data_IF_046985944503
#
_entry.id   IF_046985944503
#
_cell.length_a   1.000
_cell.length_b   1.000
_cell.length_c   1.000
_cell.angle_alpha   90.00
_cell.angle_beta   90.00
_cell.angle_gamma   90.00
#
_symmetry.space_group_name_H-M   'P 1'
#
loop_
_entity.id
_entity.type
_entity.pdbx_description
1 polymer ?
#
# COMPACT_ATOMS: atom_id res chain seq x y z
N UNK A 1 17.60 -0.73 55.10
CA UNK A 1 16.89 -0.27 54.34
C UNK A 1 16.89 0.84 52.74
N UNK A 2 17.56 1.43 52.96
CA UNK A 2 18.43 2.27 51.41
C UNK A 2 18.80 1.74 50.03
N UNK A 3 19.54 0.77 50.52
CA UNK A 3 20.72 0.21 49.82
C UNK A 3 19.77 -0.49 48.91
N UNK A 4 18.75 -1.19 49.19
CA UNK A 4 17.75 -2.10 48.60
C UNK A 4 16.65 -1.48 46.79
N UNK A 5 16.48 0.09 47.52
CA UNK A 5 15.61 0.80 46.95
C UNK A 5 16.67 1.14 45.61
N UNK A 6 18.01 1.34 45.35
CA UNK A 6 18.84 1.87 44.53
C UNK A 6 19.30 0.57 43.98
N UNK A 7 19.50 -0.09 43.96
CA UNK A 7 20.15 -1.63 43.25
C UNK A 7 18.65 -1.84 42.28
N UNK A 8 17.19 -1.50 42.87
CA UNK A 8 16.00 -2.15 42.36
C UNK A 8 15.79 -0.86 41.47
N UNK A 9 16.07 0.48 41.18
CA UNK A 9 16.29 1.52 40.21
C UNK A 9 17.07 1.17 39.11
N UNK A 10 18.18 0.66 39.67
CA UNK A 10 19.58 0.64 38.85
C UNK A 10 19.00 -0.60 37.63
N UNK A 11 18.75 -1.49 38.12
CA UNK A 11 18.58 -2.62 36.94
C UNK A 11 17.27 -2.56 36.77
N UNK A 12 16.49 -1.87 36.96
CA UNK A 12 15.33 -1.53 35.85
C UNK A 12 15.30 -0.51 34.83
N UNK A 13 16.16 0.86 35.31
CA UNK A 13 16.99 1.87 34.37
C UNK A 13 18.24 0.63 33.29
N UNK A 14 18.91 -0.37 33.40
CA UNK A 14 19.07 -1.29 32.83
C UNK A 14 18.77 -1.97 31.74
N UNK A 15 17.79 -2.84 32.62
CA UNK A 15 16.86 -3.66 31.46
C UNK A 15 16.00 -3.00 30.09
N UNK A 16 15.93 -1.32 30.65
CA UNK A 16 15.41 -0.32 29.28
C UNK A 16 16.31 -0.34 28.32
N UNK A 17 17.82 -0.08 28.92
CA UNK A 17 18.96 -0.08 27.55
C UNK A 17 19.58 -0.99 27.08
N UNK A 18 18.84 -2.65 27.41
CA UNK A 18 19.54 -2.91 26.74
C UNK A 18 18.57 -3.69 26.05
N UNK A 19 16.91 -2.87 25.20
CA UNK A 19 16.87 -3.78 24.22
C UNK A 19 17.80 -3.25 23.10
N UNK A 20 17.93 -4.55 22.85
CA UNK A 20 18.77 -4.05 20.86
C UNK A 20 18.03 -3.01 19.85
N UNK A 21 18.55 -1.98 19.76
CA UNK A 21 18.26 -0.84 19.24
C UNK A 21 17.92 -1.15 17.16
N UNK A 22 17.80 -2.87 16.72
CA UNK A 22 17.41 -3.39 15.54
C UNK A 22 16.29 -4.12 15.58
N UNK A 23 15.24 -3.51 16.35
CA UNK A 23 14.18 -3.92 16.13
C UNK A 23 13.35 -2.29 15.56
N UNK A 24 13.50 -2.18 14.47
CA UNK A 24 12.70 -1.68 13.44
C UNK A 24 11.12 -2.74 13.78
N UNK A 25 10.18 -1.09 14.54
CA UNK A 25 9.35 -1.79 14.39
C UNK A 25 8.47 -1.93 13.05
N UNK A 26 8.32 -3.02 12.89
CA UNK A 26 7.16 -3.61 11.96
C UNK A 26 5.66 -3.10 12.03
N UNK A 27 5.30 -2.41 11.94
CA UNK A 27 4.14 -1.75 12.57
C UNK A 27 3.02 -3.02 11.81
N UNK A 28 2.11 -3.20 13.30
CA UNK A 28 1.26 -4.74 12.76
C UNK A 28 -0.14 -4.02 11.92
N UNK A 29 -0.64 -4.90 11.07
CA UNK A 29 -1.38 -4.33 9.85
C UNK A 29 -2.45 -3.91 10.92
N UNK A 30 -2.91 -3.59 12.10
CA UNK A 30 -3.65 -2.69 12.45
C UNK A 30 -3.32 -1.72 12.59
N UNK A 31 -2.23 -1.50 13.67
CA UNK A 31 -1.60 -0.32 13.20
C UNK A 31 -1.20 0.46 11.82
N UNK A 32 -1.10 -0.21 10.70
CA UNK A 32 -1.21 0.60 9.52
C UNK A 32 -2.34 1.08 9.05
N UNK A 33 -3.39 0.16 9.37
CA UNK A 33 -4.56 0.42 8.74
C UNK A 33 -5.09 1.62 9.55
N UNK A 34 -5.00 1.87 10.97
CA UNK A 34 -5.47 3.05 11.88
C UNK A 34 -4.49 4.22 11.52
N UNK A 35 -3.21 4.13 11.15
CA UNK A 35 -2.50 4.91 10.90
C UNK A 35 -3.12 5.95 8.95
N UNK A 36 -3.28 4.96 8.73
CA UNK A 36 -4.24 5.88 7.61
C UNK A 36 -5.77 6.07 7.90
N UNK A 37 -6.32 6.08 9.06
CA UNK A 37 -7.39 6.47 9.31
C UNK A 37 -8.71 6.63 8.15
N UNK A 38 -9.30 6.84 8.55
CA UNK A 38 -10.63 7.17 7.49
C UNK A 38 -10.95 8.72 7.03
N UNK A 39 -11.78 9.24 6.07
CA UNK A 39 -11.73 10.11 4.99
C UNK A 39 -13.20 10.81 5.75
N UNK A 40 -13.09 12.28 6.14
CA UNK A 40 -14.24 12.80 6.60
C UNK A 40 -14.96 13.10 5.44
N UNK A 41 -14.72 13.84 4.72
CA UNK A 41 -15.44 13.99 3.08
C UNK A 41 -14.95 13.18 2.28
N UNK A 42 -15.47 12.26 2.35
CA UNK A 42 -15.79 10.87 1.36
C UNK A 42 -16.78 10.95 0.20
N UNK A 43 -16.53 10.25 -0.69
CA UNK A 43 -17.43 10.45 -2.20
C UNK A 43 -19.14 10.50 -2.05
N UNK A 44 -19.32 9.98 -1.00
CA UNK A 44 -21.14 10.11 -0.62
C UNK A 44 -21.04 11.36 0.07
N UNK A 45 -20.76 12.13 0.16
CA UNK A 45 -20.51 13.43 1.10
C UNK A 45 -20.98 14.55 0.03
N UNK A 46 -21.99 15.23 0.19
CA UNK A 46 -22.30 16.11 -0.70
C UNK A 46 -21.35 17.19 -1.30
N UNK A 47 -20.48 17.31 -0.10
CA UNK A 47 -19.20 18.56 -0.52
C UNK A 47 -17.79 18.16 -1.00
N UNK A 48 -18.41 16.55 -1.65
CA UNK A 48 -16.92 15.78 -2.33
C UNK A 48 -16.70 16.37 -3.21
N UNK A 49 -17.00 17.07 -4.50
CA UNK A 49 -16.73 17.77 -5.22
C UNK A 49 -15.92 18.90 -5.17
N UNK A 50 -15.83 19.53 -3.80
CA UNK A 50 -14.60 20.27 -3.63
C UNK A 50 -13.51 19.54 -3.12
N UNK A 51 -13.42 18.39 -2.77
CA UNK A 51 -12.54 17.96 -2.83
C UNK A 51 -11.06 17.86 -4.43
N UNK A 52 -12.33 17.20 -5.31
CA UNK A 52 -11.43 17.05 -6.70
C UNK A 52 -11.09 18.56 -6.82
N UNK A 53 -11.65 19.96 -6.76
CA UNK A 53 -10.88 21.01 -7.32
C UNK A 53 -9.72 21.44 -6.03
N UNK A 54 -10.10 20.95 -5.45
CA UNK A 54 -8.83 21.34 -4.18
C UNK A 54 -7.66 20.48 -4.65
N UNK A 55 -7.36 19.16 -5.25
CA UNK A 55 -6.73 18.10 -5.75
C UNK A 55 -5.93 18.86 -6.85
N UNK A 56 -6.64 19.78 -7.72
CA UNK A 56 -6.23 20.16 -8.75
C UNK A 56 -5.53 21.22 -8.77
N UNK A 57 -6.02 22.32 -7.57
CA UNK A 57 -4.96 23.53 -7.12
C UNK A 57 -4.12 23.01 -6.66
N UNK A 58 -4.12 22.02 -5.90
CA UNK A 58 -2.72 21.19 -4.56
C UNK A 58 -1.45 20.50 -6.28
N UNK A 59 -1.82 20.26 -7.59
CA UNK A 59 -1.11 20.03 -8.53
C UNK A 59 -0.45 21.04 -9.20
N UNK A 60 -1.93 22.19 -9.47
CA UNK A 60 -1.30 23.00 -10.11
C UNK A 60 -0.03 23.94 -9.56
N UNK A 61 -0.24 24.41 -8.63
CA UNK A 61 0.74 24.90 -7.08
C UNK A 61 1.76 24.55 -7.28
N UNK A 62 2.02 23.05 -7.34
CA UNK A 62 3.22 22.11 -6.65
C UNK A 62 4.40 22.67 -6.99
N UNK A 63 5.07 23.41 -6.80
CA UNK A 63 6.47 24.29 -7.11
C UNK A 63 7.91 23.40 -8.22
N UNK A 64 7.43 21.88 -7.76
CA UNK A 64 8.78 21.61 -8.42
C UNK A 64 8.25 19.82 -8.69
N UNK A 65 8.39 19.37 -10.16
CA UNK A 65 8.03 17.64 -10.16
C UNK A 65 8.11 16.80 -8.92
N UNK A 66 8.82 16.74 -7.55
CA UNK A 66 9.17 15.63 -6.88
C UNK A 66 8.12 16.31 -6.00
N UNK A 67 7.72 17.84 -5.70
CA UNK A 67 6.19 18.16 -4.91
C UNK A 67 5.12 17.33 -5.71
N UNK A 68 4.90 17.73 -6.87
CA UNK A 68 4.04 17.25 -7.50
C UNK A 68 3.71 15.70 -7.31
N UNK A 69 4.75 14.84 -7.66
CA UNK A 69 4.65 13.23 -7.01
C UNK A 69 4.28 12.88 -5.65
N UNK A 70 4.96 14.08 -4.77
CA UNK A 70 4.50 13.75 -3.38
C UNK A 70 2.79 13.77 -3.21
N UNK A 71 2.55 14.94 -3.96
CA UNK A 71 0.90 15.40 -3.61
C UNK A 71 0.07 14.03 -4.38
N UNK A 72 0.72 13.11 -5.75
CA UNK A 72 -0.04 12.02 -6.55
C UNK A 72 0.27 10.96 -4.89
N UNK A 73 1.18 10.82 -4.30
CA UNK A 73 1.16 9.99 -3.61
C UNK A 73 -0.06 9.95 -1.93
N UNK A 74 0.26 11.31 -1.76
CA UNK A 74 -1.06 11.86 -0.31
C UNK A 74 -2.32 11.52 -0.89
N UNK A 75 -2.41 11.52 -2.45
CA UNK A 75 -4.08 11.56 -3.37
C UNK A 75 -4.27 9.75 -3.19
N UNK A 76 -3.42 9.31 -3.63
CA UNK A 76 -3.11 7.48 -3.16
C UNK A 76 -3.83 6.84 -1.80
N UNK A 77 -3.36 7.91 -0.86
CA UNK A 77 -3.74 7.72 0.89
C UNK A 77 -5.18 7.98 1.06
N UNK A 78 -5.45 9.35 0.57
CA UNK A 78 -6.72 9.84 0.79
C UNK A 78 -8.05 8.66 -0.40
N UNK A 79 -7.63 8.05 -1.38
CA UNK A 79 -8.56 7.02 -2.08
C UNK A 79 -8.54 6.29 -0.96
N UNK A 80 -7.33 5.49 -0.61
CA UNK A 80 -7.48 4.08 0.46
C UNK A 80 -8.61 4.63 1.70
N UNK A 81 -8.63 5.72 2.31
CA UNK A 81 -9.42 6.67 3.60
C UNK A 81 -10.42 6.54 3.06
N UNK A 82 -10.75 7.16 1.89
CA UNK A 82 -12.58 7.33 1.40
C UNK A 82 -12.78 5.39 0.86
N UNK A 83 -12.30 4.68 0.49
CA UNK A 83 -12.92 3.30 0.59
C UNK A 83 -13.21 2.50 2.21
N UNK A 84 -12.58 3.44 3.44
CA UNK A 84 -12.68 2.94 4.54
C UNK A 84 -13.79 3.37 4.43
N UNK A 85 -13.79 4.56 4.28
CA UNK A 85 -15.48 5.63 4.50
C UNK A 85 -16.67 4.67 3.88
N UNK A 86 -16.14 4.55 2.55
CA UNK A 86 -17.18 4.17 1.93
C UNK A 86 -17.75 2.35 2.51
N UNK A 87 -16.86 2.13 2.64
CA UNK A 87 -17.07 0.75 3.92
C UNK A 87 -17.90 0.63 5.10
N UNK A 88 -17.35 1.82 5.47
CA UNK A 88 -17.99 2.18 7.82
C UNK A 88 -19.86 2.75 6.53
N UNK A 89 -19.68 3.65 5.86
CA UNK A 89 -21.48 3.83 5.28
C UNK A 89 -21.93 2.88 4.75
N UNK A 90 -21.66 1.63 4.58
CA UNK A 90 -21.90 1.09 3.61
C UNK A 90 -22.80 1.55 2.12
N UNK A 91 -21.76 2.22 1.45
CA UNK A 91 -21.65 2.92 -0.31
C UNK A 91 -20.95 1.81 -0.45
N UNK A 92 -21.00 0.23 -0.99
CA UNK A 92 -20.38 -0.46 -2.06
C UNK A 92 -20.10 -0.02 -3.68
N UNK A 93 -21.73 0.69 -3.56
CA UNK A 93 -21.51 1.36 -5.22
C UNK A 93 -20.62 2.09 -5.59
N UNK A 94 -20.00 2.97 -4.96
CA UNK A 94 -18.60 3.76 -4.88
C UNK A 94 -17.23 3.24 -4.90
N UNK A 95 -17.28 1.92 -4.09
CA UNK A 95 -15.79 1.42 -4.27
C UNK A 95 -15.17 1.80 -5.62
N UNK A 96 -16.62 1.40 -6.75
CA UNK A 96 -15.49 0.70 -7.50
C UNK A 96 -14.55 2.43 -8.33
N UNK A 97 -15.25 2.67 -8.43
CA UNK A 97 -15.07 4.32 -9.06
C UNK A 97 -13.58 4.76 -7.94
N UNK A 98 -13.61 4.85 -7.14
CA UNK A 98 -13.08 5.04 -6.04
C UNK A 98 -11.42 5.01 -6.20
N UNK A 99 -11.71 3.41 -6.22
CA UNK A 99 -10.27 2.56 -6.54
C UNK A 99 -9.67 2.67 -7.65
N UNK A 100 -10.47 2.74 -9.27
CA UNK A 100 -10.31 3.52 -10.45
C UNK A 100 -9.15 4.90 -10.31
N UNK A 101 -10.43 5.81 -9.34
CA UNK A 101 -9.11 6.70 -8.94
C UNK A 101 -7.72 6.93 -9.02
N UNK A 102 -7.92 5.70 -7.67
CA UNK A 102 -6.63 5.28 -7.16
C UNK A 102 -5.53 4.95 -8.41
N UNK A 103 -5.93 3.82 -8.80
CA UNK A 103 -4.91 3.48 -10.31
C UNK A 103 -4.96 4.35 -11.23
N UNK A 104 -5.89 5.33 -11.59
CA UNK A 104 -5.35 6.33 -12.36
C UNK A 104 -3.75 7.24 -11.57
N UNK A 105 -3.85 7.64 -10.72
CA UNK A 105 -3.04 8.22 -9.84
C UNK A 105 -1.76 7.35 -9.40
N UNK A 106 -1.92 5.85 -9.05
CA UNK A 106 -0.89 4.80 -9.77
C UNK A 106 -0.12 4.81 -10.84
N UNK A 107 -0.96 5.15 -12.09
CA UNK A 107 -0.35 4.76 -13.71
C UNK A 107 0.44 6.72 -13.72
N UNK A 108 -0.24 7.14 -13.30
CA UNK A 108 0.41 8.73 -13.41
C UNK A 108 1.72 8.74 -12.61
N UNK A 109 1.94 8.77 -11.75
CA UNK A 109 2.82 8.01 -11.07
C UNK A 109 4.24 7.63 -11.89
N UNK A 110 3.53 6.38 -12.64
CA UNK A 110 4.39 5.38 -13.37
C UNK A 110 5.07 6.31 -14.65
N UNK A 111 4.60 7.60 -15.26
CA UNK A 111 4.82 8.15 -16.06
C UNK A 111 5.10 9.14 -15.75
N UNK A 112 6.12 9.57 -14.56
CA UNK A 112 6.83 10.56 -14.21
C UNK A 112 8.06 10.53 -13.78
N UNK A 113 9.23 11.01 -14.04
CA UNK A 113 10.48 10.87 -14.04
C UNK A 113 10.59 10.51 -12.83
N UNK A 114 10.74 10.13 -11.98
CA UNK A 114 10.30 9.45 -10.52
C UNK A 114 12.54 8.28 -10.76
N UNK A 115 13.16 9.21 -11.33
CA UNK A 115 14.38 8.66 -11.57
C UNK A 115 15.23 9.43 -9.90
N UNK A 116 14.40 9.76 -8.96
CA UNK A 116 15.12 10.65 -7.69
C UNK A 116 14.67 9.41 -7.15
N UNK A 117 15.61 8.34 -6.20
CA UNK A 117 15.38 7.56 -5.25
C UNK A 117 14.64 7.15 -4.03
N UNK A 118 14.64 8.80 -3.42
CA UNK A 118 13.83 9.11 -2.09
C UNK A 118 11.91 9.16 -2.62
N UNK A 119 12.27 9.73 -3.76
CA UNK A 119 10.48 9.91 -4.22
C UNK A 119 9.78 8.49 -4.43
N UNK A 120 11.03 7.35 -5.14
CA UNK A 120 10.29 5.92 -5.73
C UNK A 120 9.78 5.15 -4.19
N UNK A 121 10.87 5.66 -3.37
CA UNK A 121 10.87 4.62 -2.31
C UNK A 121 9.93 5.41 -0.99
N UNK A 122 9.44 6.79 -1.09
CA UNK A 122 8.53 7.06 -0.64
C UNK A 122 6.88 6.46 -1.15
N UNK A 123 6.77 6.40 -2.60
CA UNK A 123 6.10 5.63 -3.39
C UNK A 123 5.50 4.74 -3.21
N UNK A 124 6.72 3.35 -3.23
CA UNK A 124 6.97 2.06 -2.66
C UNK A 124 6.48 1.97 -1.37
N UNK A 125 6.70 2.01 -0.66
CA UNK A 125 6.45 2.01 1.35
C UNK A 125 4.74 2.70 1.20
N UNK A 126 4.59 3.92 0.87
CA UNK A 126 2.88 4.03 0.98
C UNK A 126 2.67 3.10 0.18
N UNK A 127 2.62 2.58 -0.99
CA UNK A 127 2.02 1.68 -2.21
C UNK A 127 1.57 0.30 -1.24
N UNK A 128 2.55 -0.04 -0.59
CA UNK A 128 3.07 -1.61 0.05
C UNK A 128 1.85 -1.48 1.47
N UNK A 129 2.12 0.01 2.16
CA UNK A 129 1.31 0.09 3.21
C UNK A 129 -0.67 0.03 2.83
N UNK A 130 -0.89 0.75 1.71
CA UNK A 130 -2.15 0.81 1.22
C UNK A 130 -2.57 -0.88 0.48
N UNK A 131 -1.67 -1.22 -0.31
CA UNK A 131 -1.68 -3.23 -0.54
C UNK A 131 -2.07 -3.98 1.05
N UNK A 132 -1.52 -4.10 1.97
CA UNK A 132 -1.83 -4.25 3.20
C UNK A 132 -3.73 -3.78 3.77
N UNK A 133 -3.70 -3.01 3.84
CA UNK A 133 -5.35 -2.41 4.15
C UNK A 133 -6.27 -3.21 3.17
N UNK A 134 -6.02 -3.16 1.69
CA UNK A 134 -7.04 -3.47 0.68
C UNK A 134 -7.03 -5.22 0.79
N UNK A 135 -6.08 -5.87 1.02
CA UNK A 135 -5.83 -7.15 1.84
C UNK A 135 -6.75 -7.06 2.46
N UNK A 136 -6.83 -6.43 3.52
CA UNK A 136 -7.53 -6.94 5.50
C UNK A 136 -9.00 -6.35 4.77
N UNK A 137 -9.21 -5.34 4.20
CA UNK A 137 -10.24 -5.06 4.11
C UNK A 137 -11.50 -5.73 2.90
N UNK A 138 -10.31 -7.10 2.00
CA UNK A 138 -11.21 -7.47 1.15
C UNK A 138 -11.97 -8.40 1.82
N UNK A 139 -11.42 -9.42 3.31
CA UNK A 139 -12.20 -9.90 3.89
C UNK A 139 -13.61 -9.66 4.33
N UNK A 140 -13.66 -8.33 4.21
CA UNK A 140 -14.88 -7.71 5.20
C UNK A 140 -16.30 -7.43 3.95
N UNK A 141 -15.65 -7.55 2.52
CA UNK A 141 -16.35 -7.26 1.67
C UNK A 141 -17.85 -8.19 1.10
N UNK A 142 -19.04 -7.91 1.47
CA UNK A 142 -20.76 -8.63 0.52
C UNK A 142 -20.31 -8.26 -0.66
N UNK A 143 -20.10 -7.53 -1.21
CA UNK A 143 -20.46 -7.01 -2.63
C UNK A 143 -19.26 -7.31 -3.93
N UNK A 144 -19.92 -8.04 -4.31
CA UNK A 144 -19.39 -8.77 -5.64
C UNK A 144 -18.60 -7.58 -6.57
N UNK A 145 -19.41 -6.48 -7.00
CA UNK A 145 -18.60 -5.33 -7.48
C UNK A 145 -17.19 -4.61 -6.62
N UNK A 146 -17.29 -4.68 -5.36
CA UNK A 146 -16.52 -4.36 -4.97
C UNK A 146 -15.47 -5.12 -5.01
N UNK A 147 -15.53 -6.39 -4.73
CA UNK A 147 -14.42 -7.10 -4.69
C UNK A 147 -13.70 -7.15 -5.50
N UNK A 148 -14.69 -7.49 -7.15
CA UNK A 148 -13.74 -7.47 -8.31
C UNK A 148 -12.93 -6.11 -8.69
N UNK A 149 -13.34 -4.85 -7.88
CA UNK A 149 -12.43 -3.50 -7.99
C UNK A 149 -11.72 -4.21 -6.75
N UNK A 150 -11.81 -4.56 -5.71
CA UNK A 150 -10.67 -4.59 -4.86
C UNK A 150 -8.90 -5.72 -5.63
N UNK A 151 -9.75 -6.90 -6.23
CA UNK A 151 -8.77 -7.93 -7.17
C UNK A 151 -8.07 -6.92 -7.92
N UNK A 152 -8.73 -6.04 -9.16
CA UNK A 152 -8.10 -5.04 -9.63
C UNK A 152 -7.24 -4.82 -9.23
N UNK A 153 -7.53 -3.90 -8.28
CA UNK A 153 -6.69 -2.67 -7.81
C UNK A 153 -5.56 -3.23 -6.98
N UNK A 154 -5.60 -4.63 -6.58
CA UNK A 154 -4.34 -5.15 -5.82
C UNK A 154 -3.50 -6.17 -7.12
N UNK A 155 -4.33 -6.15 -7.82
CA UNK A 155 -3.22 -6.74 -9.25
C UNK A 155 -2.63 -5.68 -9.73
N UNK A 156 -3.00 -4.17 -9.93
CA UNK A 156 -2.42 -3.52 -10.37
C UNK A 156 -1.18 -2.86 -9.43
N UNK A 157 -1.64 -3.23 -8.43
CA UNK A 157 -0.06 -2.38 -7.02
C UNK A 157 0.58 -3.62 -7.64
N UNK A 158 0.07 -4.49 -7.44
CA UNK A 158 1.40 -5.78 -7.49
C UNK A 158 1.96 -5.63 -8.88
N UNK A 159 1.45 -5.17 -10.24
CA UNK A 159 2.62 -4.68 -11.31
C UNK A 159 3.12 -3.62 -11.40
N UNK A 160 2.58 -2.30 -10.47
CA UNK A 160 3.25 -1.88 -10.38
C UNK A 160 4.79 -1.62 -9.84
N UNK A 161 4.50 -2.09 -8.53
CA UNK A 161 5.87 -2.24 -7.77
C UNK A 161 6.42 -3.50 -8.37
N UNK A 162 6.09 -4.44 -9.45
CA UNK A 162 7.25 -5.09 -9.76
C UNK A 162 8.18 -4.16 -10.95
N UNK A 163 7.82 -3.47 -11.60
CA UNK A 163 8.01 -2.35 -12.55
C UNK A 163 9.32 -1.04 -11.84
N UNK A 164 8.72 -1.12 -10.73
CA UNK A 164 8.96 0.41 -9.85
C UNK A 164 10.43 -0.30 -9.25
N UNK A 165 10.70 -2.05 -8.96
CA UNK A 165 11.30 -2.69 -8.72
C UNK A 165 12.61 -2.99 -9.24
N UNK A 166 11.79 -3.36 -11.08
CA UNK A 166 13.15 -2.95 -11.70
C UNK A 166 13.88 -1.71 -12.06
N UNK A 167 13.31 -0.99 -11.96
CA UNK A 167 13.74 0.64 -12.01
C UNK A 167 14.98 0.44 -11.19
N UNK A 168 14.55 0.53 -9.69
CA UNK A 168 15.52 0.47 -8.73
C UNK A 168 16.60 -0.38 -8.95
N UNK A 169 16.99 -1.65 -9.62
CA UNK A 169 17.85 -2.82 -9.97
C UNK A 169 18.50 -2.06 -11.00
N UNK A 170 17.98 -1.17 -11.89
CA UNK A 170 18.93 -0.72 -12.69
C UNK A 170 19.38 0.27 -12.83
N UNK A 171 18.91 1.14 -11.32
CA UNK A 171 19.71 2.33 -10.64
C UNK A 171 20.78 1.86 -9.89
N UNK A 172 20.76 0.83 -9.45
CA UNK A 172 22.11 0.29 -8.74
C UNK A 172 21.75 0.21 -7.47
N UNK A 173 20.00 0.73 -6.70
CA UNK A 173 19.81 0.18 -6.13
C UNK A 173 19.26 -1.18 -5.61
N UNK A 174 19.96 -1.88 -5.46
CA UNK A 174 19.62 -3.94 -5.09
C UNK A 174 18.99 -3.78 -3.25
N UNK A 175 19.66 -2.54 -2.83
CA UNK A 175 19.06 -3.42 -0.92
C UNK A 175 18.19 -2.71 -0.96
N UNK A 176 16.85 -1.55 -1.44
CA UNK A 176 15.97 -1.42 -1.80
C UNK A 176 15.18 -2.37 -2.64
N UNK A 177 15.42 -2.80 -3.47
CA UNK A 177 14.47 -3.72 -3.95
C UNK A 177 14.62 -5.31 -3.09
N UNK A 178 15.37 -5.20 -2.65
CA UNK A 178 15.05 -6.33 -1.83
C UNK A 178 14.06 -6.46 -0.56
N UNK A 179 13.96 -4.82 -0.11
CA UNK A 179 12.97 -4.69 0.87
C UNK A 179 11.81 -4.74 -0.05
N UNK A 180 11.52 -4.33 -1.05
CA UNK A 180 10.29 -4.14 -1.64
C UNK A 180 9.79 -5.64 -2.18
N UNK A 181 10.74 -6.54 -2.24
CA UNK A 181 9.96 -8.00 -2.75
C UNK A 181 9.42 -8.46 -1.29
N UNK A 182 10.06 -8.32 -0.26
CA UNK A 182 8.80 -8.53 0.74
C UNK A 182 8.25 -8.29 0.74
N UNK A 183 7.90 -6.91 0.81
CA UNK A 183 6.68 -6.30 1.29
C UNK A 183 5.09 -6.87 0.33
N UNK A 184 5.85 -7.21 -1.01
CA UNK A 184 4.78 -7.29 -2.08
C UNK A 184 4.29 -9.01 -2.02
N UNK A 185 4.89 -9.75 -0.97
CA UNK A 185 4.80 -11.01 -1.42
C UNK A 185 2.97 -11.33 -1.15
N UNK A 186 2.43 -10.87 0.07
CA UNK A 186 1.33 -10.91 0.43
C UNK A 186 0.42 -10.26 -0.84
N UNK A 187 0.51 -9.86 -1.90
CA UNK A 187 -0.15 -9.53 -2.95
C UNK A 187 -0.06 -10.70 -3.51
N UNK A 188 0.71 -11.73 -4.16
CA UNK A 188 1.04 -12.34 -4.45
C UNK A 188 0.33 -13.74 -4.53
N UNK A 189 0.44 -13.55 -2.56
CA UNK A 189 -0.36 -14.78 -2.35
C UNK A 189 -1.96 -14.75 -2.08
N UNK A 190 -1.83 -13.63 -2.02
CA UNK A 190 -4.03 -13.01 -2.44
C UNK A 190 -4.44 -13.36 -3.38
N UNK A 191 -3.55 -13.09 -4.64
CA UNK A 191 -3.72 -13.30 -6.23
C UNK A 191 -3.84 -15.08 -6.11
N UNK A 192 -3.00 -15.54 -5.95
CA UNK A 192 -3.17 -16.87 -5.61
C UNK A 192 -4.32 -17.73 -5.10
N UNK A 193 -4.28 -17.48 -4.06
CA UNK A 193 -5.67 -17.66 -3.22
C UNK A 193 -7.16 -17.05 -3.29
N UNK A 194 -7.13 -16.24 -4.66
CA UNK A 194 -8.00 -15.79 -5.06
C UNK A 194 -8.38 -16.87 -6.40
N UNK A 195 -7.32 -16.98 -7.31
CA UNK A 195 -7.59 -17.69 -8.23
C UNK A 195 -7.69 -19.24 -8.30
N UNK A 196 -8.12 -19.53 -7.07
CA UNK A 196 -8.48 -20.57 -6.26
C UNK A 196 -10.37 -20.86 -5.93
N UNK A 197 -10.79 -19.64 -6.05
CA UNK A 197 -11.95 -19.12 -5.40
C UNK A 197 -12.74 -20.01 -6.76
N UNK A 198 -14.35 -20.68 -6.06
CA UNK A 198 -15.11 -21.16 -6.34
C UNK A 198 -15.90 -19.61 -7.13
N UNK A 199 -15.87 -18.58 -6.20
CA UNK A 199 -16.95 -17.58 -6.95
C UNK A 199 -16.25 -16.82 -7.93
N UNK A 200 -15.48 -17.28 -8.88
CA UNK A 200 -15.13 -17.22 -9.96
C UNK A 200 -15.10 -17.92 -10.98
N UNK A 201 -15.21 -17.44 -12.44
CA UNK A 201 -15.04 -18.19 -13.54
C UNK A 201 -14.18 -18.73 -14.10
N UNK A 202 -13.82 -19.68 -15.22
CA UNK A 202 -12.73 -20.15 -15.79
C UNK A 202 -11.82 -18.82 -16.38
N UNK A 203 -12.32 -18.25 -17.01
CA UNK A 203 -11.38 -17.09 -17.40
C UNK A 203 -10.55 -15.87 -16.35
N UNK A 204 -11.40 -15.71 -15.32
CA UNK A 204 -10.91 -15.17 -14.14
C UNK A 204 -10.22 -15.67 -13.34
N UNK A 205 -9.93 -17.09 -13.05
CA UNK A 205 -9.33 -17.67 -12.59
C UNK A 205 -8.27 -18.05 -13.09
N UNK A 206 -7.81 -18.48 -14.54
CA UNK A 206 -6.64 -18.10 -15.36
C UNK A 206 -5.94 -16.88 -15.37
N UNK A 207 -6.69 -15.92 -15.23
CA UNK A 207 -6.20 -14.38 -15.95
C UNK A 207 -5.56 -14.15 -13.73
N UNK A 208 -6.22 -14.35 -12.78
CA UNK A 208 -5.61 -14.54 -11.71
C UNK A 208 -4.36 -15.30 -11.26
N UNK A 209 -4.36 -16.29 -11.91
CA UNK A 209 -3.67 -17.13 -11.94
C UNK A 209 -2.05 -17.25 -12.29
N UNK A 210 -2.32 -16.67 -13.49
CA UNK A 210 -1.44 -16.28 -14.75
C UNK A 210 -0.35 -15.14 -14.06
N UNK A 211 -1.59 -13.80 -13.21
CA UNK A 211 -0.90 -13.08 -12.90
C UNK A 211 0.11 -13.18 -11.49
N UNK A 212 -0.78 -13.80 -10.57
CA UNK A 212 -0.02 -14.55 -9.24
C UNK A 212 1.45 -15.34 -9.86
N UNK A 213 1.33 -15.88 -10.69
CA UNK A 213 2.69 -16.37 -11.07
C UNK A 213 3.77 -15.66 -11.34
N UNK A 214 2.93 -14.57 -12.36
CA UNK A 214 4.35 -13.33 -12.55
C UNK A 214 4.91 -13.11 -11.57
N UNK A 215 3.83 -12.82 -10.63
CA UNK A 215 4.19 -12.12 -9.24
C UNK A 215 5.43 -12.65 -8.59
N UNK A 216 5.25 -14.14 -8.74
CA UNK A 216 6.05 -15.02 -7.66
C UNK A 216 7.60 -15.27 -8.36
N UNK A 217 7.09 -15.34 -9.56
CA UNK A 217 8.46 -15.86 -10.81
C UNK A 217 9.33 -14.56 -10.53
N UNK A 218 8.84 -13.14 -10.38
CA UNK A 218 9.63 -12.01 -10.36
C UNK A 218 10.41 -11.81 -8.99
N UNK A 219 9.41 -12.68 -7.86
CA UNK A 219 10.02 -12.24 -6.17
C UNK A 219 10.81 -13.95 -5.76
N UNK A 220 10.86 -15.06 -6.67
CA UNK A 220 11.89 -15.92 -6.31
C UNK A 220 12.60 -16.11 -6.72
N UNK A 221 12.89 -15.78 -8.01
CA UNK A 221 13.60 -15.34 -9.22
C UNK A 221 14.81 -14.69 -8.69
N UNK A 222 14.50 -13.58 -7.64
CA UNK A 222 15.56 -12.53 -6.71
C UNK A 222 15.77 -13.00 -5.60
N UNK A 223 15.28 -13.76 -5.25
CA UNK A 223 15.83 -14.57 -3.85
C UNK A 223 16.70 -15.45 -3.55
N UNK A 224 16.91 -16.35 -4.97
CA UNK A 224 17.80 -17.16 -5.50
C UNK A 224 19.38 -16.35 -5.96
N UNK A 225 19.42 -15.45 -6.52
CA UNK A 225 20.42 -14.63 -7.39
C UNK A 225 20.97 -13.28 -6.65
N UNK A 226 20.67 -13.15 -5.14
CA UNK A 226 21.14 -11.75 -4.37
C UNK A 226 21.55 -12.65 -3.21
#
# INVERSE_FOLDING_TARGET
MKIIIVLTSVVLFGVIFLIPYNQVLALSVDQIDNYVGASIIHPAHPLYFLKTIRENFELKFAANPKTAVIRKIEFLTRRIREVKSLMHYQRPDLISSTLEKYAKILDDISGMDTQKRDVVNMAQDEVANHLVILIKRYTQLENNRAKISFRRTISRISQWNIEMTKRLNTGGYTDLAKKQIQLNLPACQFLSKEASSSALNDVERVVLKKRADKCFIYYNVRQIYN
#
